data_IF_136398167803
#
_entry.id   IF_136398167803
#
_cell.length_a   1.000
_cell.length_b   1.000
_cell.length_c   1.000
_cell.angle_alpha   90.00
_cell.angle_beta   90.00
_cell.angle_gamma   90.00
#
_symmetry.space_group_name_H-M   'P 1'
#
loop_
_entity.id
_entity.type
_entity.pdbx_description
1 polymer ?
#
# COMPACT_ATOMS: atom_id res chain seq x y z
N UNK A 1 -5.01 17.39 0.90
CA UNK A 1 -5.58 16.46 -0.15
C UNK A 1 -6.71 17.08 -0.91
N UNK A 2 -7.94 17.03 -0.07
CA UNK A 2 -9.05 17.31 -0.64
C UNK A 2 -8.95 18.70 -1.19
N UNK A 3 -8.92 19.57 -0.74
CA UNK A 3 -8.80 21.19 -1.39
C UNK A 3 -7.46 21.08 -2.92
N UNK A 4 -6.63 20.41 -2.63
CA UNK A 4 -5.97 20.62 -3.83
C UNK A 4 -6.72 19.71 -5.22
N UNK A 5 -7.09 18.29 -4.73
CA UNK A 5 -8.47 17.42 -6.05
C UNK A 5 -9.16 17.96 -6.28
N UNK A 6 -9.84 18.86 -5.31
CA UNK A 6 -11.55 19.42 -6.23
C UNK A 6 -10.69 20.70 -7.22
N UNK A 7 -9.58 21.22 -6.49
CA UNK A 7 -9.11 22.35 -7.25
C UNK A 7 -8.07 21.93 -8.75
N UNK A 8 -8.38 20.58 -9.19
CA UNK A 8 -7.02 20.16 -10.29
C UNK A 8 -6.00 20.14 -10.33
N UNK A 9 -5.62 19.66 -8.79
CA UNK A 9 -4.67 19.07 -8.56
C UNK A 9 -4.15 17.50 -9.32
N UNK A 10 -3.70 17.28 -10.07
CA UNK A 10 -3.78 15.56 -10.66
C UNK A 10 -3.14 14.55 -9.92
N UNK A 11 -1.69 14.60 -9.19
CA UNK A 11 -0.81 14.20 -8.43
C UNK A 11 -0.79 14.86 -7.03
N UNK A 12 -0.88 13.98 -6.45
CA UNK A 12 -0.89 14.69 -4.64
C UNK A 12 -0.67 13.57 -3.80
N UNK A 13 0.57 14.01 -3.42
CA UNK A 13 1.71 12.90 -2.64
C UNK A 13 1.45 13.68 -1.07
N UNK A 14 1.21 12.74 0.15
CA UNK A 14 0.52 13.08 1.15
C UNK A 14 1.68 12.14 1.97
N UNK A 15 2.77 12.46 2.81
CA UNK A 15 3.45 11.56 3.50
C UNK A 15 4.02 11.63 5.05
N UNK A 16 3.92 11.08 5.87
CA UNK A 16 4.27 11.38 7.44
C UNK A 16 5.54 11.52 7.11
N UNK A 17 5.93 12.42 8.11
CA UNK A 17 7.98 12.26 8.26
C UNK A 17 8.35 11.65 9.14
N UNK A 18 9.48 11.43 8.47
CA UNK A 18 10.17 9.84 8.60
C UNK A 18 11.06 10.67 9.94
N UNK A 19 11.31 9.70 10.61
CA UNK A 19 11.92 10.03 11.93
C UNK A 19 12.70 8.17 12.19
N UNK A 20 13.86 8.25 12.16
CA UNK A 20 14.64 6.71 12.22
C UNK A 20 14.40 6.29 13.92
N UNK A 21 13.33 4.76 13.61
CA UNK A 21 13.29 4.25 14.87
C UNK A 21 12.31 4.72 15.93
N UNK A 22 11.06 6.06 15.37
CA UNK A 22 10.49 6.41 15.76
C UNK A 22 9.39 6.31 14.50
N UNK A 23 8.07 6.80 15.12
CA UNK A 23 6.66 6.68 14.31
C UNK A 23 6.25 5.24 13.40
N UNK A 24 5.98 5.45 12.28
CA UNK A 24 6.16 4.54 11.26
C UNK A 24 7.39 3.14 11.55
N UNK A 25 8.14 3.93 11.66
CA UNK A 25 9.87 2.78 12.09
C UNK A 25 9.94 1.97 12.96
N UNK A 26 8.98 0.86 13.23
CA UNK A 26 8.70 0.29 13.99
C UNK A 26 9.58 -1.15 14.60
N UNK A 27 10.79 -0.76 14.47
CA UNK A 27 11.82 -2.00 14.99
C UNK A 27 11.81 -2.57 16.56
N UNK A 28 10.77 -1.61 17.67
CA UNK A 28 10.70 -2.22 19.00
C UNK A 28 9.43 -1.88 19.26
N UNK A 29 9.14 -2.44 19.81
CA UNK A 29 7.55 -2.64 20.13
C UNK A 29 6.74 -1.83 19.46
N UNK A 30 6.96 -2.76 18.27
CA UNK A 30 6.11 -2.45 16.84
C UNK A 30 4.41 -2.34 16.80
N UNK A 31 4.01 -3.53 17.37
CA UNK A 31 2.13 -3.24 17.81
C UNK A 31 2.17 -2.23 18.44
N UNK A 32 2.06 -1.77 19.42
CA UNK A 32 1.97 -0.71 20.36
C UNK A 32 2.24 0.95 19.41
N UNK A 33 2.97 1.05 18.64
CA UNK A 33 3.62 1.89 18.07
C UNK A 33 2.85 1.68 16.91
N UNK A 34 2.92 0.66 15.48
CA UNK A 34 1.83 0.76 15.01
C UNK A 34 -0.15 1.18 15.03
N UNK A 35 -0.43 0.59 16.32
CA UNK A 35 -1.44 1.33 17.08
C UNK A 35 -1.98 2.39 16.74
N UNK A 36 -0.66 3.61 17.68
CA UNK A 36 -0.63 4.68 17.58
C UNK A 36 -0.81 5.46 16.17
N UNK A 37 -0.18 5.17 15.64
CA UNK A 37 0.22 5.19 14.15
C UNK A 37 -0.74 5.60 13.38
N UNK A 38 -1.27 4.54 13.44
CA UNK A 38 -3.07 3.80 13.24
C UNK A 38 -4.07 5.28 13.13
N UNK A 39 -4.20 5.15 14.66
CA UNK A 39 -4.76 6.02 14.73
C UNK A 39 -4.80 7.70 14.25
N UNK A 40 -3.52 7.80 13.93
CA UNK A 40 -3.56 9.22 13.31
C UNK A 40 -3.85 9.40 11.88
N UNK A 41 -3.92 8.43 11.39
CA UNK A 41 -4.35 8.37 9.85
C UNK A 41 -5.77 7.41 9.46
N UNK A 42 -6.58 6.91 10.50
CA UNK A 42 -7.69 6.43 10.37
C UNK A 42 -8.71 7.31 10.06
N UNK A 43 -9.09 8.22 10.93
CA UNK A 43 -10.28 9.39 10.92
C UNK A 43 -9.84 9.87 9.62
N UNK A 44 -8.72 10.76 9.17
CA UNK A 44 -8.52 11.69 8.51
C UNK A 44 -8.80 11.36 6.76
N UNK A 45 -8.29 9.84 6.77
CA UNK A 45 -7.84 9.53 5.63
C UNK A 45 -9.56 8.61 5.31
N UNK A 46 -10.65 8.29 6.52
CA UNK A 46 -12.12 8.32 6.13
C UNK A 46 -12.65 9.35 6.15
N UNK A 47 -12.57 10.08 6.23
CA UNK A 47 -12.95 11.95 6.33
C UNK A 47 -13.08 12.33 5.01
N UNK A 48 -11.30 12.26 4.44
CA UNK A 48 -11.43 12.05 2.65
C UNK A 48 -12.04 11.31 2.35
N UNK A 49 -12.01 10.47 2.17
CA UNK A 49 -13.17 9.05 0.91
C UNK A 49 -14.44 9.91 1.54
N UNK A 50 -15.08 9.86 2.40
CA UNK A 50 -16.41 10.53 2.37
C UNK A 50 -16.14 11.76 1.91
N UNK A 51 -15.36 13.06 1.93
CA UNK A 51 -15.74 14.06 1.51
C UNK A 51 -15.72 14.10 0.02
N UNK A 52 -14.99 13.35 -0.52
CA UNK A 52 -14.47 13.02 -1.96
C UNK A 52 -16.32 12.22 -2.46
N UNK A 53 -16.56 11.14 -1.89
CA UNK A 53 -17.71 10.22 -2.22
C UNK A 53 -19.06 11.47 -2.83
N UNK A 54 -19.22 12.42 -1.50
CA UNK A 54 -20.45 13.31 -1.47
C UNK A 54 -20.12 14.48 -1.81
N UNK A 55 -18.86 15.08 -2.29
CA UNK A 55 -18.92 16.01 -3.57
C UNK A 55 -18.83 15.39 -4.85
N UNK A 56 -19.09 13.91 -5.10
CA UNK A 56 -18.76 13.75 -6.19
C UNK A 56 -17.81 12.92 -7.10
N UNK A 57 -16.48 13.51 -6.37
CA UNK A 57 -15.22 13.12 -6.97
C UNK A 57 -14.35 11.66 -6.50
N UNK A 58 -14.95 11.66 -5.94
CA UNK A 58 -14.57 9.68 -5.41
C UNK A 58 -14.39 8.59 -6.51
N UNK A 59 -14.94 8.84 -7.55
CA UNK A 59 -15.52 8.40 -9.02
C UNK A 59 -14.08 8.61 -9.91
N UNK A 60 -13.45 9.92 -10.13
CA UNK A 60 -12.28 10.55 -10.71
C UNK A 60 -10.95 10.68 -9.95
N UNK A 61 -11.23 10.15 -8.88
CA UNK A 61 -9.67 10.42 -7.44
C UNK A 61 -9.25 9.40 -7.02
N UNK A 62 -8.45 8.51 -7.67
CA UNK A 62 -7.57 7.29 -6.85
C UNK A 62 -6.97 7.86 -5.87
N UNK A 63 -7.42 6.99 -4.69
CA UNK A 63 -7.02 7.02 -3.18
C UNK A 63 -5.44 6.06 -2.80
N UNK A 64 -4.58 6.23 -2.59
CA UNK A 64 -3.74 4.85 -2.90
C UNK A 64 -3.24 5.31 -0.77
N UNK A 65 -3.06 3.97 -0.29
CA UNK A 65 -2.26 4.12 1.32
C UNK A 65 -1.47 2.91 0.83
N UNK A 66 -0.29 3.37 0.97
CA UNK A 66 1.11 2.45 0.37
C UNK A 66 2.02 2.69 1.57
N UNK A 67 3.48 1.50 1.73
CA UNK A 67 4.68 1.90 2.15
C UNK A 67 5.44 1.63 1.42
N UNK A 68 6.61 1.45 1.17
CA UNK A 68 7.56 1.55 0.94
C UNK A 68 8.45 0.00 0.52
N UNK A 69 7.52 -1.12 2.11
CA UNK A 69 7.59 -2.70 2.15
C UNK A 69 7.11 -2.43 3.30
N UNK A 70 6.72 -4.03 3.84
CA UNK A 70 6.35 -4.44 4.83
C UNK A 70 7.27 -4.65 6.10
N UNK A 71 7.02 -5.17 7.39
CA UNK A 71 7.64 -5.86 8.00
C UNK A 71 7.06 -7.14 8.47
N UNK A 72 8.24 -7.94 8.83
CA UNK A 72 8.21 -9.03 8.80
C UNK A 72 8.35 -9.34 10.81
N UNK A 73 7.79 -9.78 11.38
CA UNK A 73 7.84 -10.06 12.94
C UNK A 73 8.92 -11.29 12.94
N UNK A 74 9.67 -10.39 13.90
CA UNK A 74 10.84 -11.17 14.25
C UNK A 74 10.45 -12.00 15.68
N UNK A 75 9.28 -11.27 16.52
CA UNK A 75 9.12 -12.24 18.04
C UNK A 75 7.39 -11.95 17.61
N UNK A 76 6.62 -12.85 18.14
CA UNK A 76 5.32 -12.65 18.27
C UNK A 76 4.99 -13.01 19.12
N UNK A 77 3.81 -12.24 19.75
CA UNK A 77 3.19 -12.49 21.16
C UNK A 77 2.78 -11.83 21.76
N UNK A 78 1.99 -11.78 23.41
CA UNK A 78 1.92 -10.57 23.73
C UNK A 78 2.98 -10.38 25.28
N UNK A 79 3.48 -9.31 25.90
CA UNK A 79 4.29 -9.56 27.15
C UNK A 79 3.36 -10.05 28.13
N UNK A 80 4.63 -11.15 28.75
CA UNK A 80 3.58 -12.40 29.97
C UNK A 80 3.17 -13.33 29.14
N UNK A 81 2.78 -13.65 27.55
CA UNK A 81 2.28 -14.80 26.95
C UNK A 81 3.63 -15.42 26.42
N UNK A 82 3.35 -16.81 26.02
CA UNK A 82 4.16 -17.42 25.56
C UNK A 82 4.03 -17.11 24.09
N UNK A 83 5.71 -17.23 23.51
CA UNK A 83 5.77 -16.66 22.20
C UNK A 83 6.01 -17.77 20.88
N UNK A 84 5.69 -17.68 20.01
CA UNK A 84 6.36 -18.52 18.69
C UNK A 84 7.14 -17.35 18.23
N UNK A 85 8.51 -17.67 18.04
CA UNK A 85 9.31 -16.74 17.58
C UNK A 85 10.28 -17.54 15.91
N UNK A 86 11.42 -16.77 15.36
CA UNK A 86 11.86 -17.65 14.35
C UNK A 86 13.43 -17.60 14.45
N UNK A 87 13.55 -17.09 15.56
CA UNK A 87 14.86 -16.98 16.59
C UNK A 87 15.21 -17.21 17.78
N UNK A 88 16.00 -17.87 18.65
CA UNK A 88 15.94 -18.60 19.76
C UNK A 88 15.75 -17.49 20.79
N UNK A 89 14.69 -17.34 21.57
CA UNK A 89 14.41 -16.37 22.25
C UNK A 89 13.99 -16.65 23.31
N UNK A 90 13.42 -15.67 24.63
CA UNK A 90 12.82 -16.77 25.87
C UNK A 90 11.43 -17.06 25.64
N UNK A 91 10.78 -18.42 26.41
CA UNK A 91 9.40 -18.32 25.83
C UNK A 91 8.14 -17.84 26.33
N UNK A 92 8.57 -16.36 26.99
CA UNK A 92 7.77 -15.48 27.57
C UNK A 92 8.24 -14.52 27.13
N UNK A 93 7.75 -13.49 26.71
CA UNK A 93 8.01 -11.85 26.23
C UNK A 93 7.82 -10.96 28.07
N UNK A 94 9.20 -10.62 28.60
CA UNK A 94 9.31 -9.80 29.72
C UNK A 94 9.57 -8.69 29.53
N UNK A 95 10.45 -7.71 28.43
CA UNK A 95 10.37 -6.68 27.66
C UNK A 95 9.21 -6.33 26.65
N UNK A 96 8.82 -5.03 27.14
CA UNK A 96 7.82 -4.62 25.97
C UNK A 96 8.52 -4.45 24.62
N UNK A 97 9.66 -3.80 24.71
CA UNK A 97 10.39 -3.71 23.33
C UNK A 97 10.47 -5.07 22.54
N UNK A 98 10.24 -5.98 22.89
CA UNK A 98 10.15 -6.95 22.09
C UNK A 98 8.41 -7.56 21.48
N UNK A 99 7.53 -6.56 22.17
CA UNK A 99 6.20 -6.92 21.58
C UNK A 99 6.08 -6.51 20.20
N UNK A 100 6.42 -7.49 19.10
CA UNK A 100 6.22 -6.90 17.66
C UNK A 100 7.40 -6.65 17.20
N UNK A 101 8.19 -6.74 17.63
CA UNK A 101 9.48 -6.50 17.00
C UNK A 101 10.35 -6.65 15.84
N UNK A 102 10.01 -5.78 14.97
CA UNK A 102 10.14 -6.14 13.64
C UNK A 102 11.47 -5.86 12.58
N UNK A 103 11.99 -6.33 11.41
CA UNK A 103 12.51 -6.04 10.35
C UNK A 103 11.70 -6.07 8.97
N UNK A 104 12.78 -5.56 8.47
CA UNK A 104 12.47 -5.00 6.74
C UNK A 104 12.02 -6.58 6.30
N UNK A 105 10.54 -6.42 5.67
CA UNK A 105 10.53 -8.08 4.72
C UNK A 105 9.59 -7.09 3.28
N UNK A 106 10.35 -7.74 2.47
CA UNK A 106 10.25 -7.14 1.30
C UNK A 106 9.12 -7.94 0.02
N UNK A 107 9.22 -9.40 0.85
CA UNK A 107 8.47 -10.59 -0.13
C UNK A 107 6.94 -9.98 -0.03
N UNK A 108 6.58 -9.37 0.47
CA UNK A 108 5.22 -9.34 0.39
C UNK A 108 4.65 -7.95 0.94
N UNK A 109 3.80 -6.90 0.49
CA UNK A 109 2.74 -5.73 1.00
C UNK A 109 1.85 -5.81 0.90
N UNK A 110 0.79 -4.83 1.68
CA UNK A 110 -0.57 -4.85 1.77
C UNK A 110 -0.53 -3.01 1.22
N UNK A 111 -1.22 -3.23 -0.01
CA UNK A 111 -1.77 -1.85 -0.59
C UNK A 111 -3.29 -1.20 -0.35
N UNK A 112 -3.85 -0.41 0.01
CA UNK A 112 -5.54 0.43 0.01
C UNK A 112 -5.51 1.18 -0.89
N UNK A 113 -6.61 0.56 -1.83
CA UNK A 113 -6.87 1.66 -2.48
C UNK A 113 -8.81 2.13 -2.55
N UNK A 114 -9.19 3.40 -3.22
CA UNK A 114 -10.63 3.91 -3.21
C UNK A 114 -10.59 4.79 -4.28
N UNK A 115 -11.97 4.70 -4.95
CA UNK A 115 -12.04 5.18 -5.83
C UNK A 115 -11.47 5.73 -7.33
N UNK A 116 -11.68 5.99 -7.90
CA UNK A 116 -10.60 6.32 -9.38
C UNK A 116 -11.19 4.84 -10.32
N UNK A 117 -12.43 4.17 -9.85
CA UNK A 117 -12.81 3.06 -10.75
C UNK A 117 -12.50 1.93 -10.21
N UNK A 118 -11.75 1.70 -8.70
CA UNK A 118 -11.58 0.55 -8.57
C UNK A 118 -13.07 -0.05 -7.70
N UNK A 119 -12.49 -1.57 -7.91
CA UNK A 119 -13.64 -2.15 -7.27
C UNK A 119 -14.28 -1.95 -5.87
N UNK A 120 -15.42 -1.66 -5.10
CA UNK A 120 -15.77 -1.73 -4.07
C UNK A 120 -15.80 -3.14 -3.18
N UNK A 121 -14.75 -3.21 -2.11
CA UNK A 121 -15.01 -4.20 -1.04
C UNK A 121 -13.98 -5.46 -1.97
N UNK A 122 -13.08 -5.17 -3.36
CA UNK A 122 -12.42 -6.87 -3.64
C UNK A 122 -10.96 -6.63 -2.63
N UNK A 123 -10.81 -7.51 -2.43
CA UNK A 123 -9.57 -8.46 -1.95
C UNK A 123 -8.91 -8.77 -3.24
N UNK A 124 -7.88 -8.54 -3.32
CA UNK A 124 -6.84 -9.15 -4.47
C UNK A 124 -5.57 -9.75 -3.96
N UNK A 125 -4.99 -11.00 -4.43
CA UNK A 125 -4.42 -11.75 -4.05
C UNK A 125 -4.58 -12.06 -2.57
N UNK A 126 -3.51 -13.26 -2.19
CA UNK A 126 -3.60 -13.43 -0.85
C UNK A 126 -2.37 -13.81 -0.36
N UNK A 127 -1.60 -13.65 0.79
CA UNK A 127 -0.27 -14.26 1.73
C UNK A 127 -0.70 -15.74 2.30
N UNK A 128 0.48 -16.35 2.50
CA UNK A 128 0.17 -17.82 2.88
C UNK A 128 0.41 -17.19 4.85
N UNK A 129 -0.49 -17.87 5.83
CA UNK A 129 -0.86 -17.89 6.58
C UNK A 129 0.51 -18.22 7.65
N UNK A 130 1.48 -19.12 6.93
CA UNK A 130 2.47 -19.30 7.33
C UNK A 130 3.85 -18.57 7.27
N UNK A 131 4.87 -18.22 8.20
CA UNK A 131 6.17 -17.67 7.68
C UNK A 131 6.59 -18.51 6.31
N UNK A 132 7.63 -17.32 5.12
CA UNK A 132 7.68 -16.33 5.13
C UNK A 132 5.99 -15.18 5.02
N UNK A 133 5.19 -15.29 4.78
CA UNK A 133 4.24 -14.43 4.27
C UNK A 133 3.79 -14.67 3.03
N UNK A 134 4.64 -15.65 1.81
CA UNK A 134 4.81 -15.36 0.89
C UNK A 134 3.54 -15.20 -0.02
N UNK A 135 3.49 -14.58 -0.97
CA UNK A 135 2.03 -13.92 -1.75
C UNK A 135 1.77 -16.06 -2.82
N UNK A 136 0.35 -15.95 -2.33
CA UNK A 136 0.34 -17.37 -3.13
C UNK A 136 -0.95 -17.72 -3.82
N UNK A 137 -1.45 -16.17 -3.98
CA UNK A 137 -2.65 -16.11 -5.13
C UNK A 137 -2.45 -14.66 -5.70
N UNK A 138 -2.45 -14.75 -6.84
CA UNK A 138 -2.92 -13.71 -7.68
C UNK A 138 -1.28 -12.62 -6.98
N UNK A 139 -0.11 -13.05 -7.35
CA UNK A 139 0.87 -12.52 -6.74
C UNK A 139 1.35 -11.14 -7.19
N UNK A 140 1.39 -10.03 -7.21
CA UNK A 140 1.83 -8.44 -7.57
C UNK A 140 2.90 -7.67 -7.74
N UNK A 141 3.74 -7.82 -8.53
CA UNK A 141 4.90 -6.94 -8.43
C UNK A 141 4.47 -5.41 -8.79
N UNK A 142 5.56 -4.52 -8.16
CA UNK A 142 5.08 -3.16 -7.97
C UNK A 142 4.97 -2.56 -9.33
N UNK A 143 5.38 -3.40 -10.57
CA UNK A 143 5.67 -2.60 -12.00
C UNK A 143 3.88 -2.43 -12.43
N UNK A 144 2.94 -3.59 -11.97
CA UNK A 144 1.81 -3.78 -12.32
C UNK A 144 1.00 -2.66 -10.96
N UNK A 145 1.34 -2.73 -10.33
CA UNK A 145 0.63 -1.45 -9.48
C UNK A 145 1.43 -0.45 -9.73
N UNK A 146 1.91 0.31 -10.40
CA UNK A 146 2.45 1.21 -11.15
C UNK A 146 1.31 1.67 -12.56
N UNK A 147 1.19 0.24 -13.26
CA UNK A 147 0.42 0.31 -14.29
C UNK A 147 -1.01 0.13 -14.17
N UNK A 148 -1.87 0.31 -13.08
CA UNK A 148 -3.00 0.13 -12.65
C UNK A 148 -2.94 1.58 -12.08
N UNK A 149 -2.00 1.95 -11.71
CA UNK A 149 -2.12 4.24 -11.54
C UNK A 149 -2.14 4.39 -12.79
N UNK A 150 -1.70 4.36 -13.92
CA UNK A 150 -1.21 4.97 -15.33
C UNK A 150 -2.99 4.37 -15.86
N UNK A 151 -2.78 3.10 -15.71
CA UNK A 151 -4.41 3.16 -16.74
C UNK A 151 -6.00 3.62 -15.64
N UNK A 152 -5.74 4.17 -14.46
CA UNK A 152 -6.64 4.77 -13.84
C UNK A 152 -6.96 5.75 -14.20
N UNK A 153 -5.65 6.69 -14.28
CA UNK A 153 -5.42 8.09 -15.21
C UNK A 153 -5.42 8.39 -16.89
N UNK A 154 -5.89 7.19 -17.32
CA UNK A 154 -6.06 7.05 -18.33
C UNK A 154 -4.39 6.87 -19.48
N UNK A 155 -3.32 6.38 -19.39
CA UNK A 155 -2.22 6.63 -19.50
C UNK A 155 -1.47 5.08 -19.99
N UNK A 156 -1.70 5.27 -20.95
CA UNK A 156 -1.22 3.83 -21.95
C UNK A 156 -0.42 3.23 -21.79
N UNK A 157 0.24 2.28 -21.98
CA UNK A 157 1.55 1.85 -21.62
C UNK A 157 2.59 2.04 -22.50
N UNK A 158 2.11 2.10 -23.92
CA UNK A 158 3.11 2.61 -24.82
C UNK A 158 3.41 4.16 -24.88
N UNK A 159 2.25 4.52 -24.13
CA UNK A 159 2.94 6.37 -23.89
C UNK A 159 4.26 6.46 -23.64
N UNK A 160 4.90 7.44 -24.47
CA UNK A 160 6.52 7.57 -24.41
C UNK A 160 6.84 9.09 -24.41
N UNK A 161 7.73 9.53 -24.06
CA UNK A 161 8.88 10.80 -24.71
C UNK A 161 10.06 10.27 -25.81
N UNK A 162 10.16 11.46 -26.90
CA UNK A 162 11.14 10.84 -27.27
C UNK A 162 12.57 11.58 -27.10
N UNK A 163 13.47 11.43 -27.18
CA UNK A 163 14.61 12.14 -26.32
C UNK A 163 15.86 11.54 -27.07
N UNK A 164 16.47 12.68 -27.70
CA UNK A 164 17.54 12.01 -29.04
C UNK A 164 17.42 10.87 -29.72
N UNK A 165 16.23 10.78 -30.35
CA UNK A 165 15.94 9.58 -30.79
C UNK A 165 15.42 8.45 -30.31
N UNK A 166 15.48 8.10 -28.59
CA UNK A 166 15.31 7.06 -27.86
C UNK A 166 14.04 7.51 -27.22
N UNK A 167 13.23 6.14 -27.70
CA UNK A 167 11.62 6.54 -26.37
C UNK A 167 11.66 6.20 -24.92
N UNK A 168 11.28 6.73 -24.10
CA UNK A 168 11.33 6.92 -22.51
C UNK A 168 9.46 6.23 -22.34
N UNK A 169 9.54 5.28 -22.17
CA UNK A 169 8.02 5.10 -21.99
C UNK A 169 7.75 4.97 -20.28
N UNK A 170 6.25 5.35 -20.31
CA UNK A 170 5.96 5.09 -18.83
C UNK A 170 5.90 3.86 -17.80
N UNK A 171 6.47 2.77 -18.82
CA UNK A 171 6.29 1.49 -18.14
C UNK A 171 7.36 1.04 -18.54
N UNK A 172 8.03 -0.06 -18.39
CA UNK A 172 9.58 -1.13 -19.08
C UNK A 172 8.88 -1.40 -20.30
N UNK A 173 9.75 -1.20 -20.81
CA UNK A 173 9.77 -0.98 -22.99
C UNK A 173 8.24 -0.81 -23.06
N UNK A 174 7.34 -0.30 -22.55
CA UNK A 174 5.94 -0.27 -23.15
C UNK A 174 5.00 -1.36 -22.90
N UNK A 175 5.13 -2.37 -22.76
CA UNK A 175 4.80 -3.66 -22.16
C UNK A 175 4.15 -3.49 -21.21
N UNK A 176 4.03 -2.80 -20.13
CA UNK A 176 3.24 -2.93 -19.02
C UNK A 176 1.65 -3.48 -19.02
N UNK A 177 1.73 -4.17 -17.94
CA UNK A 177 -0.15 -5.08 -18.02
C UNK A 177 -0.42 -4.22 -16.53
N UNK A 178 -1.58 -3.49 -16.44
CA UNK A 178 -2.59 -3.44 -15.45
C UNK A 178 -2.80 -4.48 -14.92
N UNK A 179 -3.29 -4.49 -13.47
CA UNK A 179 -4.73 -5.79 -13.11
C UNK A 179 -5.49 -4.75 -13.43
N UNK A 180 -6.18 -5.07 -14.55
CA UNK A 180 -7.57 -5.21 -14.60
C UNK A 180 -8.80 -5.66 -13.55
N UNK A 181 -8.68 -6.91 -13.06
CA UNK A 181 -9.21 -7.14 -12.08
C UNK A 181 -9.97 -5.87 -10.68
N UNK A 182 -8.87 -5.47 -10.56
CA UNK A 182 -9.19 -4.35 -9.63
C UNK A 182 -10.42 -2.98 -10.31
N UNK A 183 -10.35 -2.84 -11.32
CA UNK A 183 -12.00 -2.25 -12.00
C UNK A 183 -12.98 -2.67 -12.22
N UNK A 184 -13.96 -2.43 -11.82
CA UNK A 184 -15.00 -2.27 -12.46
C UNK A 184 -15.79 -2.49 -13.79
N UNK A 185 -16.32 -3.48 -14.11
CA UNK A 185 -16.71 -3.44 -15.71
C UNK A 185 -17.21 -2.15 -16.32
N UNK A 186 -17.25 -1.35 -16.05
CA UNK A 186 -17.71 0.55 -16.10
C UNK A 186 -16.39 0.90 -17.15
N UNK A 187 -15.12 0.58 -16.39
CA UNK A 187 -13.79 1.18 -17.05
C UNK A 187 -13.35 0.17 -18.11
N UNK A 188 -13.45 -1.17 -17.88
CA UNK A 188 -13.29 -1.64 -19.16
C UNK A 188 -13.47 -1.88 -20.87
N UNK A 189 -14.62 -0.93 -20.74
CA UNK A 189 -15.42 -0.78 -22.11
C UNK A 189 -14.66 0.48 -22.45
N UNK A 190 -13.81 1.16 -22.19
CA UNK A 190 -13.29 2.38 -22.68
C UNK A 190 -11.92 3.05 -23.27
N UNK A 191 -11.28 1.59 -22.91
CA UNK A 191 -9.81 1.23 -23.82
C UNK A 191 -9.66 0.75 -25.02
#
# INVERSE_FOLDING_TARGET
AKRLAVNGGRFISVSTEYEPFLGWDTHENGHTRAAKMKELIDRPIAQLIKDLDESGHLDRTLIILASEFSRDAIMEGRPGEPVKDQVDQPDIIEDEKFYGMHRHFTDGSSILMWGGGIEKGLIYGKTADERPCSSIENPVIIDQVHQSIYHALGIHPETHYTIEGRPFYTTPDGHGKPILDLFGNSMIKTA
#
